data_IF_878282922711
#
_entry.id   IF_878282922711
#
_cell.length_a   1.000
_cell.length_b   1.000
_cell.length_c   1.000
_cell.angle_alpha   90.00
_cell.angle_beta   90.00
_cell.angle_gamma   90.00
#
_symmetry.space_group_name_H-M   'P 1'
#
loop_
_entity.id
_entity.type
_entity.pdbx_description
1 polymer ?
#
# COMPACT_ATOMS: atom_id res chain seq x y z
N UNK A 1 -9.00 -30.54 -98.83
CA UNK A 1 -9.11 -30.63 -97.17
C UNK A 1 -8.07 -29.46 -97.04
N UNK A 2 -7.84 -27.91 -96.89
CA UNK A 2 -6.93 -27.05 -96.73
C UNK A 2 -6.62 -26.75 -95.37
N UNK A 3 -5.30 -27.53 -95.08
CA UNK A 3 -4.95 -26.88 -93.62
C UNK A 3 -4.30 -25.71 -93.83
N UNK A 4 -5.17 -24.72 -92.76
CA UNK A 4 -4.76 -23.56 -92.72
C UNK A 4 -3.14 -23.46 -92.18
N UNK A 5 -2.06 -23.11 -92.27
CA UNK A 5 -1.03 -22.74 -91.15
C UNK A 5 -1.50 -21.23 -90.53
N UNK A 6 -1.03 -21.78 -89.47
CA UNK A 6 -1.47 -20.30 -88.25
C UNK A 6 0.05 -19.58 -88.10
N UNK A 7 0.01 -18.46 -88.74
CA UNK A 7 1.40 -17.93 -88.82
C UNK A 7 2.30 -17.03 -88.15
N UNK A 8 1.36 -17.02 -86.65
CA UNK A 8 2.54 -16.74 -85.62
C UNK A 8 1.49 -17.29 -83.96
N UNK A 9 1.27 -17.45 -82.50
CA UNK A 9 0.82 -17.21 -81.68
C UNK A 9 1.50 -15.91 -80.88
N UNK A 10 0.57 -14.94 -80.44
CA UNK A 10 1.49 -14.20 -79.42
C UNK A 10 0.78 -14.50 -78.24
N UNK A 11 1.88 -14.37 -77.05
CA UNK A 11 1.37 -14.71 -75.96
C UNK A 11 0.35 -13.55 -74.91
N UNK A 12 -1.24 -13.92 -74.64
CA UNK A 12 -2.32 -13.21 -74.54
C UNK A 12 -1.26 -12.70 -73.24
N UNK A 13 -1.89 -11.19 -72.96
CA UNK A 13 -1.41 -10.93 -71.65
C UNK A 13 -2.26 -10.33 -70.65
N UNK A 14 -2.43 -11.47 -69.83
CA UNK A 14 -3.69 -11.10 -69.26
C UNK A 14 -3.65 -10.23 -67.95
N UNK A 15 -4.58 -9.30 -68.01
CA UNK A 15 -3.89 -8.12 -67.12
C UNK A 15 -5.08 -8.68 -66.01
N UNK A 16 -4.69 -9.19 -65.03
CA UNK A 16 -5.55 -9.54 -64.06
C UNK A 16 -6.11 -8.48 -63.40
N UNK A 17 -7.84 -8.05 -63.53
CA UNK A 17 -7.79 -6.83 -62.66
C UNK A 17 -8.53 -7.12 -61.16
N UNK A 18 -7.66 -7.79 -60.25
CA UNK A 18 -7.47 -8.01 -59.27
C UNK A 18 -6.47 -6.76 -58.70
N UNK A 19 -6.75 -5.27 -58.99
CA UNK A 19 -6.46 -4.39 -57.95
C UNK A 19 -6.85 -4.90 -56.61
N UNK A 20 -5.97 -4.75 -55.68
CA UNK A 20 -5.82 -4.53 -54.45
C UNK A 20 -6.85 -3.59 -53.86
N UNK A 21 -7.93 -3.58 -53.66
CA UNK A 21 -8.95 -2.72 -53.17
C UNK A 21 -7.74 -2.05 -51.87
N UNK A 22 -7.76 -0.58 -51.53
CA UNK A 22 -6.70 -0.37 -50.72
C UNK A 22 -7.25 -0.59 -49.50
N UNK A 23 -6.90 -1.40 -48.65
CA UNK A 23 -7.14 -1.77 -47.43
C UNK A 23 -7.66 0.05 -46.45
N UNK A 24 -9.30 -0.38 -46.23
CA UNK A 24 -9.53 0.71 -46.09
C UNK A 24 -8.79 1.13 -44.62
N UNK A 25 -7.97 2.12 -44.46
CA UNK A 25 -6.80 2.85 -43.46
C UNK A 25 -7.97 2.46 -42.36
N UNK A 26 -7.16 1.61 -41.37
CA UNK A 26 -7.84 1.90 -40.35
C UNK A 26 -7.24 2.72 -39.65
N UNK A 27 -8.52 3.45 -38.76
CA UNK A 27 -8.12 4.53 -37.85
C UNK A 27 -6.80 3.89 -37.32
N UNK A 28 -5.48 4.76 -37.45
CA UNK A 28 -4.56 4.59 -36.15
C UNK A 28 -5.04 4.40 -34.78
N UNK A 29 -5.31 2.92 -34.10
CA UNK A 29 -5.70 3.36 -32.71
C UNK A 29 -4.42 4.22 -32.52
N UNK A 30 -5.54 5.45 -31.32
CA UNK A 30 -4.62 6.14 -30.85
C UNK A 30 -2.99 5.66 -30.16
N UNK A 31 -2.14 5.76 -30.54
CA UNK A 31 -0.69 5.22 -29.76
C UNK A 31 -0.87 5.20 -28.56
N UNK A 32 -1.01 4.21 -27.69
CA UNK A 32 -1.42 3.97 -26.05
C UNK A 32 -0.45 4.81 -25.21
N UNK A 33 -1.25 5.77 -24.68
CA UNK A 33 -0.83 5.91 -23.89
C UNK A 33 0.61 6.89 -23.64
N UNK A 34 0.96 7.45 -24.42
CA UNK A 34 2.79 7.71 -24.49
C UNK A 34 2.52 9.04 -24.28
N UNK A 35 2.68 9.12 -22.61
CA UNK A 35 2.65 10.85 -22.54
C UNK A 35 4.40 10.99 -22.45
N UNK A 36 4.54 11.74 -24.16
CA UNK A 36 6.08 12.79 -24.43
C UNK A 36 5.78 13.83 -23.44
N UNK A 37 6.86 13.68 -22.17
CA UNK A 37 7.40 15.04 -21.49
C UNK A 37 8.43 15.60 -22.03
N UNK A 38 8.55 16.68 -22.17
CA UNK A 38 10.08 17.18 -22.37
C UNK A 38 11.04 17.23 -21.32
N UNK A 39 12.48 17.76 -21.46
CA UNK A 39 13.18 17.09 -19.94
C UNK A 39 13.07 18.30 -18.69
N UNK A 40 12.82 19.12 -19.21
CA UNK A 40 12.15 19.97 -18.15
C UNK A 40 10.94 19.62 -17.30
N UNK A 41 9.77 19.48 -17.90
CA UNK A 41 8.28 18.69 -17.65
C UNK A 41 8.91 17.38 -16.77
N UNK A 42 9.82 16.93 -17.67
CA UNK A 42 10.08 15.42 -16.08
C UNK A 42 10.41 15.71 -15.51
N UNK A 43 11.73 16.58 -15.26
CA UNK A 43 11.97 17.19 -14.24
C UNK A 43 11.23 18.00 -12.90
N UNK A 44 10.10 18.55 -13.18
CA UNK A 44 9.41 19.27 -12.53
C UNK A 44 8.45 18.19 -11.91
N UNK A 45 8.02 17.05 -12.88
CA UNK A 45 6.65 15.56 -12.60
C UNK A 45 7.86 14.89 -10.79
N UNK A 46 9.46 15.05 -11.50
CA UNK A 46 10.07 14.30 -10.74
C UNK A 46 10.01 14.59 -9.30
N UNK A 47 10.60 16.00 -9.36
CA UNK A 47 10.77 16.91 -8.01
C UNK A 47 9.15 16.70 -7.36
N UNK A 48 8.13 16.92 -8.00
CA UNK A 48 6.30 16.67 -7.56
C UNK A 48 6.54 15.38 -6.79
N UNK A 49 6.55 14.24 -7.54
CA UNK A 49 6.60 13.27 -7.15
C UNK A 49 7.44 12.93 -6.06
N UNK A 50 8.62 13.18 -6.00
CA UNK A 50 9.77 13.28 -4.51
C UNK A 50 9.21 14.15 -3.74
N UNK A 51 8.71 15.34 -3.84
CA UNK A 51 8.27 15.95 -2.63
C UNK A 51 6.72 15.39 -1.80
N UNK A 52 5.75 14.79 -2.61
CA UNK A 52 4.33 14.32 -2.46
C UNK A 52 5.21 12.97 -1.65
N UNK A 53 5.79 12.21 -2.14
CA UNK A 53 6.52 10.78 -1.82
C UNK A 53 7.23 11.22 -0.04
N UNK A 54 7.82 12.13 0.17
CA UNK A 54 8.39 12.85 1.13
C UNK A 54 7.09 12.81 2.09
N UNK A 55 6.21 14.43 1.82
CA UNK A 55 5.42 14.32 2.83
C UNK A 55 4.38 13.13 3.24
N UNK A 56 3.93 12.07 2.14
CA UNK A 56 3.07 10.99 2.79
C UNK A 56 4.11 10.23 3.59
N UNK A 57 5.19 9.56 3.34
CA UNK A 57 6.09 9.09 4.35
C UNK A 57 5.99 9.97 5.78
N UNK A 58 6.45 11.05 5.89
CA UNK A 58 6.18 11.82 6.93
C UNK A 58 4.93 11.43 7.70
N UNK A 59 4.13 11.70 6.91
CA UNK A 59 2.40 11.33 7.41
C UNK A 59 2.19 9.58 8.42
N UNK A 60 2.44 9.02 7.32
CA UNK A 60 3.14 7.64 7.49
C UNK A 60 3.35 7.38 8.94
N UNK A 61 4.84 7.97 8.89
CA UNK A 61 5.48 7.69 10.27
C UNK A 61 4.58 8.77 11.49
N UNK A 62 3.99 9.53 11.20
CA UNK A 62 3.40 10.39 11.89
C UNK A 62 2.26 9.22 12.93
N UNK A 63 1.33 8.56 11.69
CA UNK A 63 0.14 7.77 11.87
C UNK A 63 0.81 6.57 12.77
N UNK A 64 1.62 6.05 12.56
CA UNK A 64 2.21 5.16 13.15
C UNK A 64 2.63 5.38 14.87
N UNK A 65 3.34 6.34 14.87
CA UNK A 65 3.61 7.21 16.24
C UNK A 65 1.96 7.75 17.02
N UNK A 66 1.22 8.22 16.46
CA UNK A 66 -0.01 8.15 17.08
C UNK A 66 -0.55 6.39 17.21
N UNK A 67 -0.44 6.03 16.72
CA UNK A 67 -1.03 4.64 16.56
C UNK A 67 -0.49 3.65 17.97
N UNK A 68 0.88 3.57 18.52
CA UNK A 68 1.78 3.33 19.36
C UNK A 68 1.36 3.81 20.38
N UNK A 69 1.31 5.59 20.68
CA UNK A 69 1.16 6.28 21.96
C UNK A 69 -0.03 6.15 22.12
N UNK A 70 -1.31 5.81 21.49
CA UNK A 70 -2.64 5.29 21.78
C UNK A 70 -3.07 3.89 22.22
N UNK A 71 -1.95 3.10 21.77
CA UNK A 71 -1.91 1.61 22.59
C UNK A 71 -1.36 1.82 23.89
N UNK A 72 -0.46 2.52 23.89
CA UNK A 72 0.67 3.06 25.56
C UNK A 72 -0.25 3.21 26.02
N UNK A 73 -1.11 4.23 25.96
CA UNK A 73 -2.16 5.36 26.48
C UNK A 73 -2.99 4.37 27.18
N UNK A 74 -3.84 3.74 26.86
CA UNK A 74 -5.29 2.77 26.73
C UNK A 74 -3.89 1.34 28.14
N UNK A 75 -2.67 0.98 27.47
CA UNK A 75 -1.74 0.16 28.57
C UNK A 75 -1.76 0.67 29.80
N UNK A 76 -1.63 2.45 30.09
CA UNK A 76 -1.44 3.11 31.03
C UNK A 76 -2.76 3.15 31.89
N UNK A 77 -4.05 3.11 31.26
CA UNK A 77 -4.88 3.61 31.79
C UNK A 77 -5.00 2.25 32.23
N UNK A 78 -4.92 1.06 31.91
CA UNK A 78 -5.23 -0.55 32.31
C UNK A 78 -4.95 -0.56 33.84
N UNK A 79 -3.62 -0.03 33.59
CA UNK A 79 -2.66 0.04 34.94
C UNK A 79 -3.06 0.64 35.72
N UNK A 80 -3.67 2.22 35.69
CA UNK A 80 -3.96 2.53 36.53
C UNK A 80 -5.37 2.18 37.26
N UNK A 81 -6.13 1.31 36.63
CA UNK A 81 -7.36 0.40 36.69
C UNK A 81 -6.95 -0.62 37.93
N UNK A 82 -5.83 -1.65 37.45
CA UNK A 82 -5.27 -2.19 38.59
C UNK A 82 -4.72 -1.65 39.83
N UNK A 83 -4.16 -0.79 39.68
CA UNK A 83 -3.85 -0.02 41.33
C UNK A 83 -4.93 0.81 42.10
N UNK A 84 -5.79 0.90 41.26
CA UNK A 84 -7.07 1.52 42.43
C UNK A 84 -7.78 0.24 42.67
N UNK A 85 -7.79 -1.16 41.85
CA UNK A 85 -8.40 -2.44 42.60
C UNK A 85 -7.81 -2.73 43.72
N UNK A 86 -5.91 -2.46 43.85
CA UNK A 86 -4.91 -3.10 44.82
C UNK A 86 -5.34 -1.60 45.83
N UNK A 87 -5.53 -0.87 45.80
CA UNK A 87 -5.91 0.40 46.67
C UNK A 87 -7.34 -0.19 47.57
N UNK A 88 -8.10 -0.45 47.01
CA UNK A 88 -9.21 -1.33 47.49
C UNK A 88 -8.90 -2.45 48.23
N UNK A 89 -8.48 -3.39 48.03
CA UNK A 89 -8.16 -4.41 48.65
C UNK A 89 -7.12 -4.57 49.70
N UNK A 90 -6.35 -3.20 49.54
CA UNK A 90 -5.67 -2.81 50.94
C UNK A 90 -6.93 -2.14 51.87
N UNK A 91 -7.50 -1.16 51.61
CA UNK A 91 -8.75 -0.31 52.02
C UNK A 91 -9.40 -2.02 52.78
N UNK A 92 -9.84 -2.55 52.24
CA UNK A 92 -11.14 -3.27 52.44
C UNK A 92 -9.99 -4.47 53.79
N UNK A 93 -8.87 -5.16 53.03
CA UNK A 93 -8.07 -6.03 54.03
C UNK A 93 -7.26 -4.99 55.62
N UNK A 94 -7.70 -3.37 55.76
CA UNK A 94 -7.52 -3.04 57.05
C UNK A 94 -8.55 -3.29 57.74
N UNK A 95 -9.61 -3.68 57.57
CA UNK A 95 -11.10 -3.49 58.25
C UNK A 95 -11.22 -5.39 58.57
N UNK A 96 -11.20 -6.30 57.33
CA UNK A 96 -11.63 -7.25 57.45
C UNK A 96 -10.15 -8.68 57.90
N UNK A 97 -9.07 -8.10 57.49
CA UNK A 97 -7.90 -8.85 57.37
C UNK A 97 -7.27 -8.86 56.12
N UNK A 98 -6.22 -8.53 55.67
CA UNK A 98 -5.65 -8.82 54.59
C UNK A 98 -5.54 -10.39 53.68
N UNK A 99 -6.38 -10.48 52.45
CA UNK A 99 -5.76 -11.25 51.56
C UNK A 99 -4.37 -10.65 50.81
N UNK A 100 -3.11 -11.47 51.62
CA UNK A 100 -2.32 -11.04 50.91
C UNK A 100 -1.81 -11.84 49.65
N UNK A 101 -2.43 -12.94 49.13
CA UNK A 101 -2.48 -13.17 48.05
C UNK A 101 -3.09 -12.44 46.74
N UNK A 102 -4.20 -12.34 47.32
CA UNK A 102 -4.63 -11.51 46.25
C UNK A 102 -4.08 -10.30 45.60
N UNK A 103 -3.76 -9.61 46.60
CA UNK A 103 -2.83 -8.34 46.64
C UNK A 103 -1.71 -8.60 46.06
N UNK A 104 -1.00 -9.33 46.42
CA UNK A 104 0.27 -9.82 45.35
C UNK A 104 0.06 -10.39 44.29
N UNK A 105 -0.93 -11.06 44.06
CA UNK A 105 -1.42 -11.23 42.60
C UNK A 105 -1.70 -9.83 41.27
N UNK A 106 -2.30 -8.90 42.43
CA UNK A 106 -2.66 -7.70 41.86
C UNK A 106 -2.01 -6.64 41.74
N UNK A 107 -0.96 -6.74 42.15
CA UNK A 107 0.70 -6.21 42.60
C UNK A 107 1.39 -6.76 40.87
N UNK A 108 1.10 -8.04 40.91
CA UNK A 108 1.93 -8.43 39.84
C UNK A 108 1.78 -8.70 38.76
N UNK A 109 0.56 -8.74 38.53
CA UNK A 109 -0.20 -8.03 37.36
C UNK A 109 0.27 -6.84 37.24
N UNK A 110 -0.16 -5.67 37.59
CA UNK A 110 0.26 -4.25 37.57
C UNK A 110 1.53 -4.17 37.07
N UNK A 111 2.45 -5.02 37.58
CA UNK A 111 3.75 -4.39 37.38
C UNK A 111 4.60 -5.18 35.92
N UNK A 112 3.42 -6.39 35.50
CA UNK A 112 3.47 -6.55 34.84
C UNK A 112 3.41 -6.13 33.38
N UNK A 113 2.25 -5.42 33.74
CA UNK A 113 1.34 -4.68 32.59
C UNK A 113 2.50 -3.52 32.44
N UNK A 114 2.78 -2.96 33.70
CA UNK A 114 3.57 -1.70 33.24
C UNK A 114 5.18 -1.81 32.74
N UNK A 115 5.66 -2.72 33.28
CA UNK A 115 7.02 -3.22 32.42
C UNK A 115 6.45 -3.32 30.95
N UNK A 116 5.59 -4.65 30.55
CA UNK A 116 5.31 -4.65 29.01
C UNK A 116 4.81 -3.44 27.88
N UNK A 117 4.24 -2.55 29.23
CA UNK A 117 3.14 -1.59 28.46
C UNK A 117 4.56 -0.43 28.30
N UNK A 118 6.05 -0.66 28.84
CA UNK A 118 6.88 -0.02 29.12
C UNK A 118 8.43 -0.35 27.88
N UNK A 119 8.27 -1.60 27.89
CA UNK A 119 9.34 -1.69 27.12
C UNK A 119 8.65 -1.81 25.60
N UNK A 120 7.48 -1.85 24.75
CA UNK A 120 6.95 -1.29 24.30
C UNK A 120 7.25 0.01 23.53
N UNK A 121 7.16 0.80 24.53
CA UNK A 121 7.44 2.34 24.47
C UNK A 121 9.03 2.61 24.00
N UNK A 122 10.00 1.55 24.41
CA UNK A 122 11.42 1.62 24.00
C UNK A 122 12.39 0.47 23.20
N UNK A 123 11.36 -0.28 22.69
CA UNK A 123 11.69 -1.51 21.80
C UNK A 123 12.50 -1.29 20.45
N UNK A 124 12.01 -0.37 20.00
CA UNK A 124 12.23 0.77 18.60
C UNK A 124 13.58 1.59 18.59
N UNK A 125 14.75 1.48 20.08
CA UNK A 125 15.72 2.63 19.62
C UNK A 125 17.13 1.68 19.37
#
# INVERSE_FOLDING_TARGET
MTQRAVKSIEPFEFRSDFSSTPEPKAPALPDGGQVTLTGPELARLLSEARAEGLAEAARLETLQTEERLQAVTLKLNDALANLVALAGHLEAGAYDGLDVTASLDLIQTTAQRIIDGQGDLFADR
#
